data_IF_186193074951
#
_entry.id   IF_186193074951
#
_cell.length_a   1.000
_cell.length_b   1.000
_cell.length_c   1.000
_cell.angle_alpha   90.00
_cell.angle_beta   90.00
_cell.angle_gamma   90.00
#
_symmetry.space_group_name_H-M   'P 1'
#
loop_
_entity.id
_entity.type
_entity.pdbx_description
1 polymer ?
#
# COMPACT_ATOMS: atom_id res chain seq x y z
N UNK A 1 -2.91 5.18 -25.00
CA UNK A 1 -1.80 4.88 -25.69
C UNK A 1 -0.82 5.66 -24.78
N UNK A 2 0.29 4.72 -25.24
CA UNK A 2 1.63 4.41 -24.58
C UNK A 2 2.06 5.46 -23.68
N UNK A 3 1.81 6.97 -24.40
CA UNK A 3 2.85 8.35 -24.06
C UNK A 3 2.25 8.73 -23.28
N UNK A 4 0.69 8.74 -22.81
CA UNK A 4 -0.08 9.02 -21.50
C UNK A 4 0.48 8.51 -20.54
N UNK A 5 0.74 6.81 -21.11
CA UNK A 5 0.97 6.17 -19.36
C UNK A 5 2.48 6.52 -18.90
N UNK A 6 3.08 6.77 -19.62
CA UNK A 6 4.88 7.51 -19.32
C UNK A 6 4.87 8.73 -18.69
N UNK A 7 3.81 9.55 -18.88
CA UNK A 7 3.51 11.27 -18.28
C UNK A 7 2.69 10.58 -17.05
N UNK A 8 1.83 9.63 -17.30
CA UNK A 8 1.08 9.58 -15.72
C UNK A 8 2.18 9.27 -14.72
N UNK A 9 2.91 8.12 -15.19
CA UNK A 9 3.89 7.20 -14.29
C UNK A 9 4.94 8.75 -13.82
N UNK A 10 5.55 9.16 -14.77
CA UNK A 10 6.27 10.42 -14.32
C UNK A 10 5.91 11.37 -13.27
N UNK A 11 4.03 11.94 -13.37
CA UNK A 11 3.68 12.20 -12.65
C UNK A 11 3.02 11.64 -11.38
N UNK A 12 2.34 10.29 -10.82
CA UNK A 12 2.61 9.67 -9.58
C UNK A 12 4.08 9.13 -9.10
N UNK A 13 5.20 8.92 -9.75
CA UNK A 13 6.67 9.36 -9.37
C UNK A 13 6.84 10.58 -8.67
N UNK A 14 6.72 11.43 -9.37
CA UNK A 14 7.11 13.24 -8.77
C UNK A 14 5.84 12.98 -7.48
N UNK A 15 4.89 12.41 -7.53
CA UNK A 15 3.56 12.67 -6.46
C UNK A 15 3.72 12.19 -5.60
N UNK A 16 4.84 11.13 -5.67
CA UNK A 16 5.19 10.24 -4.17
C UNK A 16 6.22 10.66 -4.03
N UNK A 17 6.87 11.30 -4.69
CA UNK A 17 8.43 11.75 -3.72
C UNK A 17 7.97 13.24 -3.12
N UNK A 18 7.08 14.27 -3.85
CA UNK A 18 6.49 15.18 -2.98
C UNK A 18 5.95 14.69 -1.92
N UNK A 19 4.79 13.81 -1.74
CA UNK A 19 4.12 13.54 -0.82
C UNK A 19 5.17 13.09 0.41
N UNK A 20 6.33 12.38 0.11
CA UNK A 20 7.33 11.91 0.80
C UNK A 20 7.70 12.98 1.63
N UNK A 21 8.39 13.78 1.01
CA UNK A 21 9.21 15.25 1.09
C UNK A 21 8.00 15.93 1.98
N UNK A 22 6.68 16.29 1.78
CA UNK A 22 5.96 16.48 2.94
C UNK A 22 5.98 15.68 4.07
N UNK A 23 6.45 14.93 3.80
CA UNK A 23 5.74 14.04 5.39
C UNK A 23 6.71 13.82 6.19
N UNK A 24 8.30 13.79 5.72
CA UNK A 24 9.58 13.63 6.19
C UNK A 24 9.84 14.30 7.38
N UNK A 25 9.51 16.01 7.50
CA UNK A 25 9.47 16.51 8.65
C UNK A 25 8.99 15.68 10.00
N UNK A 26 7.56 15.12 9.68
CA UNK A 26 6.82 14.40 10.51
C UNK A 26 6.92 13.17 10.59
N UNK A 27 7.80 12.04 9.68
CA UNK A 27 8.79 10.62 9.38
C UNK A 27 9.69 11.28 11.07
N UNK A 28 10.64 12.02 10.46
CA UNK A 28 12.06 12.78 11.41
C UNK A 28 11.45 12.90 12.43
N UNK A 29 10.51 13.43 13.15
CA UNK A 29 10.38 13.94 14.27
C UNK A 29 9.69 12.63 14.95
N UNK A 30 8.81 12.15 14.35
CA UNK A 30 8.25 10.29 14.82
C UNK A 30 9.23 9.53 15.57
N UNK A 31 10.10 9.25 14.32
CA UNK A 31 11.02 8.62 14.29
C UNK A 31 12.35 8.71 16.05
N UNK A 32 12.77 9.94 15.93
CA UNK A 32 12.96 10.82 17.03
C UNK A 32 12.64 10.21 18.22
N UNK A 33 11.55 10.55 18.40
CA UNK A 33 10.28 10.67 19.33
C UNK A 33 10.18 9.53 19.68
N UNK A 34 9.98 8.17 18.75
CA UNK A 34 10.40 6.84 19.22
C UNK A 34 11.47 6.24 19.82
N UNK A 35 12.77 6.45 18.95
CA UNK A 35 13.72 6.09 20.22
C UNK A 35 13.90 7.08 21.04
N UNK A 36 13.87 8.16 21.53
CA UNK A 36 13.83 8.48 22.86
C UNK A 36 12.67 8.26 24.18
N UNK A 37 11.97 7.05 22.84
CA UNK A 37 10.48 6.61 24.57
C UNK A 37 11.35 4.56 24.44
N UNK A 38 12.27 4.21 23.79
CA UNK A 38 12.92 3.11 23.89
C UNK A 38 14.02 2.83 25.13
N UNK A 39 13.31 2.18 25.83
CA UNK A 39 14.23 2.48 27.33
C UNK A 39 13.43 2.84 28.14
N UNK A 40 12.69 3.89 28.67
CA UNK A 40 11.97 4.26 29.45
C UNK A 40 11.11 3.29 29.72
N UNK A 41 11.38 2.32 31.20
CA UNK A 41 10.37 1.85 31.95
C UNK A 41 9.23 2.75 32.03
N UNK A 42 8.17 1.95 31.58
CA UNK A 42 6.77 2.60 32.48
C UNK A 42 7.18 2.26 33.53
N UNK A 43 7.20 3.50 34.97
CA UNK A 43 7.14 3.37 35.90
C UNK A 43 5.42 3.38 36.50
N UNK A 44 5.12 1.91 36.31
CA UNK A 44 3.84 2.16 37.03
C UNK A 44 3.96 -0.17 37.25
N UNK A 45 2.54 0.16 37.65
CA UNK A 45 2.10 -1.40 38.05
C UNK A 45 1.91 -1.95 36.70
N UNK A 46 2.32 -3.44 37.00
CA UNK A 46 2.52 -3.97 35.84
C UNK A 46 0.66 -4.40 35.50
N UNK A 47 0.02 -3.91 34.28
CA UNK A 47 -1.26 -3.83 34.49
C UNK A 47 -1.30 -5.00 33.35
N UNK A 48 -2.22 -5.46 32.98
CA UNK A 48 -2.64 -6.33 31.60
C UNK A 48 -2.84 -5.92 30.79
N UNK A 49 -3.15 -4.09 30.95
CA UNK A 49 -3.81 -3.17 29.78
C UNK A 49 -2.20 -3.12 29.02
N UNK A 50 -0.60 -3.24 29.69
CA UNK A 50 0.44 -3.39 29.19
C UNK A 50 1.39 -4.04 29.25
N UNK A 51 0.55 -5.49 29.21
CA UNK A 51 1.39 -6.84 28.61
C UNK A 51 1.60 -7.29 27.08
N UNK A 52 2.82 -6.38 26.24
CA UNK A 52 3.10 -6.78 25.20
C UNK A 52 3.91 -8.14 24.79
N UNK A 53 3.93 -8.59 23.74
CA UNK A 53 4.91 -9.92 23.27
C UNK A 53 6.26 -9.56 23.40
N UNK A 54 6.91 -10.28 24.78
CA UNK A 54 8.47 -9.78 24.15
C UNK A 54 9.11 -9.69 23.69
N UNK A 55 9.94 -8.64 23.10
CA UNK A 55 10.76 -8.09 22.27
C UNK A 55 11.99 -9.24 22.17
N UNK A 56 12.21 -10.12 22.99
CA UNK A 56 13.12 -11.16 22.35
C UNK A 56 12.26 -11.84 21.29
N UNK A 57 10.91 -12.15 21.42
CA UNK A 57 10.24 -13.10 20.32
C UNK A 57 10.11 -12.38 18.97
N UNK A 58 10.19 -11.00 19.28
CA UNK A 58 10.01 -10.28 17.94
C UNK A 58 10.92 -10.03 17.21
N UNK A 59 12.22 -9.85 18.01
CA UNK A 59 13.68 -9.88 17.12
C UNK A 59 14.32 -11.34 17.11
N UNK A 60 13.63 -12.49 17.38
CA UNK A 60 13.92 -13.74 16.81
C UNK A 60 13.13 -14.09 15.65
N UNK A 61 11.59 -13.25 15.78
CA UNK A 61 10.48 -13.74 14.57
C UNK A 61 11.47 -13.13 13.24
N UNK A 62 11.41 -11.83 13.34
CA UNK A 62 12.45 -10.56 11.96
C UNK A 62 13.54 -11.96 11.75
N UNK A 63 14.40 -12.49 12.65
CA UNK A 63 15.45 -13.17 11.95
C UNK A 63 14.87 -14.00 11.38
N UNK A 64 14.25 -14.99 12.05
CA UNK A 64 13.57 -16.03 11.07
C UNK A 64 12.98 -15.96 9.63
N UNK A 65 12.35 -15.09 9.73
CA UNK A 65 11.58 -14.15 8.40
C UNK A 65 12.58 -13.84 7.51
N UNK A 66 13.81 -12.91 8.06
CA UNK A 66 14.63 -12.35 6.75
C UNK A 66 15.40 -13.99 6.55
N UNK A 67 15.76 -14.81 7.18
CA UNK A 67 16.58 -16.37 7.69
C UNK A 67 15.63 -16.84 5.99
N UNK A 68 14.07 -17.09 6.22
CA UNK A 68 13.31 -17.79 5.57
C UNK A 68 13.54 -17.28 3.79
N UNK A 69 13.04 -15.91 4.10
CA UNK A 69 13.49 -14.84 2.98
C UNK A 69 14.57 -15.26 1.88
N UNK A 70 15.70 -15.44 2.41
CA UNK A 70 16.84 -15.80 1.75
C UNK A 70 17.06 -16.94 1.42
N UNK A 71 16.32 -17.95 1.98
CA UNK A 71 16.31 -18.73 1.90
C UNK A 71 15.28 -19.61 0.35
N UNK A 72 14.36 -18.68 0.01
CA UNK A 72 13.66 -19.11 -1.01
C UNK A 72 14.04 -18.79 -2.36
N UNK A 73 14.16 -19.62 -3.08
CA UNK A 73 15.30 -19.32 -4.44
C UNK A 73 14.35 -18.52 -5.36
N UNK A 74 12.71 -18.75 -4.99
CA UNK A 74 11.79 -17.66 -5.72
C UNK A 74 11.89 -16.59 -5.69
N UNK A 75 12.44 -16.05 -4.48
CA UNK A 75 12.78 -14.83 -3.77
C UNK A 75 14.07 -14.63 -4.31
N UNK A 76 14.26 -13.34 -5.30
CA UNK A 76 15.92 -12.99 -5.25
C UNK A 76 16.08 -12.36 -4.69
N UNK A 77 15.82 -12.57 -3.41
CA UNK A 77 16.65 -11.50 -1.80
C UNK A 77 17.85 -11.87 -1.65
N UNK A 78 18.83 -10.97 -1.91
CA UNK A 78 20.53 -11.23 -1.58
C UNK A 78 20.43 -10.80 -0.33
N UNK A 79 22.01 -10.92 0.73
CA UNK A 79 21.89 -10.48 1.76
C UNK A 79 21.89 -8.81 1.79
N UNK A 80 22.23 -8.27 0.73
CA UNK A 80 22.14 -6.86 0.37
C UNK A 80 20.37 -6.33 0.81
N UNK A 81 19.25 -6.96 -0.52
CA UNK A 81 18.39 -7.13 0.04
C UNK A 81 17.57 -7.15 1.38
N UNK A 82 17.77 -8.23 1.92
CA UNK A 82 17.47 -8.54 3.61
C UNK A 82 17.84 -7.56 4.67
N UNK A 83 19.09 -7.09 4.64
CA UNK A 83 19.21 -5.53 5.10
C UNK A 83 18.91 -3.98 4.58
N UNK A 84 18.39 -4.07 3.65
CA UNK A 84 17.64 -3.08 3.13
C UNK A 84 15.84 -3.64 3.30
N UNK A 85 15.33 -4.44 3.44
CA UNK A 85 13.89 -5.07 3.96
C UNK A 85 14.18 -4.71 5.72
N UNK A 86 14.76 -4.98 6.65
CA UNK A 86 15.08 -5.20 7.80
C UNK A 86 15.36 -3.30 8.14
N UNK A 87 16.19 -2.55 7.48
CA UNK A 87 16.28 -1.40 8.00
C UNK A 87 15.09 -0.51 7.57
N UNK A 88 14.63 -0.50 6.59
CA UNK A 88 13.32 -0.08 5.84
C UNK A 88 12.12 -0.46 6.53
N UNK A 89 12.16 -1.68 6.86
CA UNK A 89 10.89 -2.53 7.67
C UNK A 89 11.25 -1.67 9.04
N UNK A 90 11.86 -1.72 9.69
CA UNK A 90 11.49 -0.75 10.91
C UNK A 90 11.47 0.22 11.02
N UNK A 91 12.21 1.15 10.05
CA UNK A 91 12.05 2.58 9.42
C UNK A 91 10.41 3.12 9.18
N UNK A 92 9.99 2.40 8.74
CA UNK A 92 8.38 2.21 7.86
C UNK A 92 7.52 1.73 8.86
N UNK A 93 7.49 1.31 9.30
CA UNK A 93 6.91 0.33 10.64
C UNK A 93 6.38 1.37 11.67
N UNK A 94 7.37 2.36 12.00
CA UNK A 94 7.23 2.90 13.30
C UNK A 94 6.53 4.22 12.36
N UNK A 95 7.16 4.26 11.16
CA UNK A 95 6.40 5.93 11.08
C UNK A 95 4.67 5.79 10.66
N UNK A 96 5.14 4.65 10.17
CA UNK A 96 3.14 4.26 9.63
C UNK A 96 2.08 4.28 10.86
N UNK A 97 2.79 3.46 11.54
CA UNK A 97 2.04 3.17 13.22
C UNK A 97 1.85 4.53 13.85
N UNK A 98 2.68 5.20 13.94
CA UNK A 98 2.50 6.75 14.49
C UNK A 98 1.57 7.84 13.31
N UNK A 99 1.71 7.53 12.06
CA UNK A 99 0.96 8.54 11.30
C UNK A 99 -0.30 8.00 11.16
N UNK A 100 -1.25 6.66 11.87
CA UNK A 100 -1.96 6.24 11.97
C UNK A 100 -2.92 6.58 13.39
N UNK A 101 -1.85 6.37 14.04
CA UNK A 101 -2.16 7.58 15.32
C UNK A 101 -2.35 8.90 14.83
N UNK A 102 -2.25 9.69 14.26
CA UNK A 102 -2.50 11.36 13.74
C UNK A 102 -4.07 11.09 12.25
N UNK A 103 -3.66 10.79 11.81
CA UNK A 103 -4.74 11.10 10.54
C UNK A 103 -5.36 9.84 10.01
N UNK A 104 -5.34 8.64 10.58
CA UNK A 104 -6.15 7.03 10.73
C UNK A 104 -5.45 6.76 9.83
N UNK A 105 -5.85 5.11 9.66
CA UNK A 105 -5.65 4.28 8.48
C UNK A 105 -5.74 4.09 7.31
N UNK A 106 -6.69 4.83 6.79
CA UNK A 106 -7.69 4.86 5.56
C UNK A 106 -6.36 5.86 4.98
N UNK A 107 -5.92 6.96 5.53
CA UNK A 107 -4.91 8.20 5.25
C UNK A 107 -3.31 8.29 5.14
N UNK A 108 -3.59 6.85 5.51
CA UNK A 108 -1.35 6.18 5.89
C UNK A 108 -0.95 6.13 4.16
N UNK A 109 -0.26 7.11 4.43
CA UNK A 109 0.55 7.59 2.69
C UNK A 109 1.47 6.18 2.68
N UNK A 110 0.78 4.54 2.45
CA UNK A 110 1.56 3.79 2.09
C UNK A 110 1.95 3.54 0.51
N UNK A 111 1.34 4.25 0.16
CA UNK A 111 1.57 4.10 -1.43
C UNK A 111 3.19 5.19 -1.78
N UNK A 112 2.77 5.95 -1.10
CA UNK A 112 4.17 7.11 -0.85
C UNK A 112 5.51 6.36 -0.25
N UNK A 113 5.27 5.82 0.26
CA UNK A 113 6.62 4.53 1.37
C UNK A 113 6.94 3.60 0.19
N UNK A 114 5.89 2.77 0.15
CA UNK A 114 5.93 1.91 -1.57
C UNK A 114 6.92 2.58 -2.48
N UNK A 115 6.55 3.53 -3.04
CA UNK A 115 7.35 3.90 -4.55
C UNK A 115 8.92 4.72 -3.82
N UNK A 116 8.78 5.20 -2.52
CA UNK A 116 10.46 5.67 -2.11
C UNK A 116 11.25 4.68 -2.11
N UNK A 117 10.79 3.78 -1.12
CA UNK A 117 11.47 2.29 -1.11
C UNK A 117 11.45 1.36 -2.45
N UNK A 118 10.52 1.29 -3.52
CA UNK A 118 10.82 1.10 -5.27
C UNK A 118 12.07 1.85 -5.73
N UNK A 119 12.33 2.91 -5.89
CA UNK A 119 12.82 4.08 -6.20
C UNK A 119 14.51 3.98 -5.19
N UNK A 120 14.52 3.61 -4.31
CA UNK A 120 15.95 3.53 -3.36
C UNK A 120 16.37 2.18 -3.69
N UNK A 121 15.73 1.36 -3.45
CA UNK A 121 15.85 -0.26 -3.42
C UNK A 121 16.39 -0.46 -5.03
N UNK A 122 15.93 0.11 -6.06
CA UNK A 122 16.39 0.30 -7.27
C UNK A 122 17.38 0.90 -7.51
N UNK A 123 17.65 2.04 -7.02
CA UNK A 123 18.84 2.50 -7.30
C UNK A 123 20.27 1.82 -6.53
N UNK A 124 19.70 1.42 -5.59
CA UNK A 124 20.67 0.53 -4.64
C UNK A 124 21.34 -0.58 -5.84
N UNK A 125 20.35 -1.35 -5.80
CA UNK A 125 20.73 -2.45 -6.41
C UNK A 125 21.20 -2.93 -8.00
N UNK A 126 20.92 -1.53 -8.58
CA UNK A 126 21.61 -1.30 -9.68
C UNK A 126 22.90 -0.33 -9.83
N UNK A 127 23.58 -0.14 -8.43
CA UNK A 127 24.81 0.79 -7.96
C UNK A 127 25.73 -0.26 -8.02
N UNK A 128 24.59 -1.53 -7.23
CA UNK A 128 26.04 -3.03 -6.43
C UNK A 128 25.84 -3.66 -7.64
N UNK A 129 25.17 -3.69 -9.32
CA UNK A 129 25.51 -4.34 -10.46
C UNK A 129 24.04 -5.35 -10.53
N UNK A 130 23.06 -5.54 -9.62
CA UNK A 130 22.13 -6.10 -9.76
C UNK A 130 21.24 -5.82 -10.60
N UNK A 131 21.30 -5.84 -11.57
CA UNK A 131 20.36 -5.42 -13.09
C UNK A 131 19.35 -6.73 -14.07
N UNK A 132 18.62 -5.70 -14.21
CA UNK A 132 18.07 -6.92 -15.45
C UNK A 132 16.77 -7.56 -14.56
N UNK A 133 16.23 -8.45 -14.85
CA UNK A 133 15.15 -9.37 -14.58
C UNK A 133 15.25 -9.77 -13.29
N UNK A 134 16.20 -10.35 -12.72
CA UNK A 134 16.88 -10.47 -11.28
C UNK A 134 16.66 -9.25 -10.66
N UNK A 135 17.46 -7.97 -11.04
CA UNK A 135 17.21 -6.93 -9.80
C UNK A 135 16.20 -6.50 -10.07
N UNK A 136 14.78 -6.37 -11.13
CA UNK A 136 13.70 -5.66 -11.13
C UNK A 136 12.75 -6.46 -10.08
N UNK A 137 13.23 -7.78 -10.45
CA UNK A 137 12.15 -8.73 -9.23
C UNK A 137 13.02 -8.48 -8.00
N UNK A 138 13.52 -8.33 -7.48
CA UNK A 138 14.34 -7.98 -6.04
C UNK A 138 14.06 -6.51 -5.51
N UNK A 139 13.53 -5.68 -6.76
CA UNK A 139 13.22 -4.43 -6.19
C UNK A 139 11.64 -4.17 -6.27
N UNK A 140 11.14 -4.88 -6.77
CA UNK A 140 9.85 -5.09 -6.24
C UNK A 140 9.32 -5.86 -5.17
N UNK A 141 10.06 -7.08 -5.02
CA UNK A 141 9.70 -7.91 -3.83
C UNK A 141 10.20 -7.28 -2.33
N UNK A 142 11.50 -6.46 -2.06
CA UNK A 142 11.79 -5.52 -1.34
C UNK A 142 10.19 -4.26 -1.30
N UNK A 143 9.69 -3.74 -2.06
CA UNK A 143 8.87 -2.70 -2.13
C UNK A 143 7.50 -3.41 -1.47
N UNK A 144 7.26 -4.35 -1.93
CA UNK A 144 6.05 -5.44 -1.61
C UNK A 144 6.09 -5.78 -0.29
N UNK A 145 7.36 -6.33 0.61
CA UNK A 145 7.33 -6.32 1.73
C UNK A 145 7.52 -5.43 2.49
N UNK A 146 7.96 -3.91 1.81
CA UNK A 146 8.08 -2.93 2.98
C UNK A 146 6.37 -2.58 2.96
N UNK A 147 5.90 -2.70 1.85
CA UNK A 147 4.18 -2.10 1.73
C UNK A 147 3.70 -2.99 2.88
N UNK A 148 3.35 -4.25 2.84
CA UNK A 148 2.78 -5.13 3.84
C UNK A 148 3.11 -4.52 5.16
N UNK A 149 4.38 -4.67 5.97
CA UNK A 149 5.08 -4.20 6.69
C UNK A 149 4.63 -2.80 7.30
N UNK A 150 4.48 -1.80 5.97
CA UNK A 150 3.24 -0.89 6.33
C UNK A 150 2.18 -0.30 6.66
N UNK A 151 1.70 -1.27 5.80
CA UNK A 151 0.12 -1.51 6.59
C UNK A 151 0.03 -2.26 7.67
N UNK A 152 0.13 -3.24 7.65
CA UNK A 152 -0.02 -4.14 9.22
C UNK A 152 0.73 -3.49 10.26
N UNK A 153 1.24 -2.24 10.10
CA UNK A 153 1.79 -1.51 11.43
C UNK A 153 0.98 -0.45 11.66
N UNK A 154 0.21 0.01 10.50
CA UNK A 154 -0.58 1.21 10.43
C UNK A 154 -2.23 0.62 11.30
N UNK A 155 -2.53 -0.71 11.06
CA UNK A 155 -3.80 -1.23 10.82
C UNK A 155 -3.05 -1.53 12.54
N UNK A 156 -2.17 -2.91 13.16
CA UNK A 156 -2.06 -2.82 14.58
C UNK A 156 -1.89 -1.57 15.63
N UNK A 157 -1.41 -0.86 15.01
CA UNK A 157 -1.40 0.36 15.71
C UNK A 157 -2.39 0.70 16.09
N UNK A 158 -3.73 0.52 15.35
CA UNK A 158 -5.31 1.03 15.11
C UNK A 158 -5.80 0.12 16.39
N UNK A 159 -6.03 -1.03 16.01
CA UNK A 159 -6.14 -2.30 16.63
C UNK A 159 -6.26 -2.06 18.34
N UNK A 160 -4.65 -2.17 18.56
CA UNK A 160 -3.83 -1.50 19.86
C UNK A 160 -4.73 -0.86 20.46
N UNK A 161 -4.98 0.38 19.99
CA UNK A 161 -5.60 1.48 20.56
C UNK A 161 -6.89 1.15 20.97
N UNK A 162 -7.82 0.81 19.69
CA UNK A 162 -9.05 0.29 20.44
C UNK A 162 -9.15 -0.92 21.29
N UNK A 163 -8.41 -1.89 21.68
CA UNK A 163 -8.17 -2.98 22.04
C UNK A 163 -7.88 -2.05 23.69
N UNK A 164 -7.02 -1.20 23.78
CA UNK A 164 -6.74 -0.50 25.14
C UNK A 164 -8.18 0.06 25.68
N UNK A 165 -8.60 0.80 25.23
CA UNK A 165 -10.48 1.45 25.15
C UNK A 165 -10.94 0.93 25.74
N UNK A 166 -11.22 -0.42 25.30
CA UNK A 166 -12.00 -1.39 25.84
C UNK A 166 -11.85 -2.37 26.37
N UNK A 167 -10.50 -2.36 27.12
CA UNK A 167 -9.50 -2.78 28.22
C UNK A 167 -9.19 -4.19 27.74
N UNK A 168 -8.85 -4.31 26.77
CA UNK A 168 -8.27 -5.71 26.17
C UNK A 168 -6.74 -5.80 26.27
N UNK A 169 -6.78 -7.39 26.28
CA UNK A 169 -4.90 -7.71 26.36
C UNK A 169 -4.15 -7.87 25.51
N UNK A 170 -3.11 -6.45 25.12
CA UNK A 170 -2.32 -6.10 24.10
C UNK A 170 -1.45 -7.74 23.44
N UNK A 171 -0.90 -8.28 24.57
CA UNK A 171 0.26 -9.95 23.67
C UNK A 171 -0.87 -10.85 23.14
N UNK A 172 -2.42 -10.70 23.61
CA UNK A 172 -3.74 -11.77 23.25
C UNK A 172 -3.42 -11.20 22.05
N UNK A 173 -4.45 -9.75 21.62
CA UNK A 173 -4.63 -9.20 20.37
C UNK A 173 -3.72 -9.51 19.52
N UNK A 174 -2.48 -9.17 19.44
CA UNK A 174 -1.26 -9.09 18.92
C UNK A 174 -0.89 -11.05 18.34
N UNK A 175 -1.09 -11.96 19.28
CA UNK A 175 -1.06 -13.05 18.77
C UNK A 175 -2.22 -13.51 18.05
N UNK A 176 -3.26 -13.06 18.29
CA UNK A 176 -4.52 -12.99 17.38
C UNK A 176 -4.38 -12.42 16.05
N UNK A 177 -3.34 -11.13 15.90
CA UNK A 177 -2.85 -10.59 14.64
C UNK A 177 -2.39 -11.58 13.91
N UNK A 178 -1.06 -11.99 14.31
CA UNK A 178 -0.14 -12.69 13.73
C UNK A 178 -0.82 -14.00 13.30
N UNK A 179 -2.17 -14.79 13.64
CA UNK A 179 -2.88 -15.85 13.27
C UNK A 179 -3.33 -15.42 12.04
N UNK A 180 -4.00 -14.24 12.36
CA UNK A 180 -4.75 -13.55 11.38
C UNK A 180 -3.80 -13.52 10.03
N UNK A 181 -2.56 -12.88 10.33
CA UNK A 181 -1.84 -12.28 9.14
C UNK A 181 -1.69 -13.82 8.46
N UNK A 182 -1.12 -14.77 9.02
CA UNK A 182 -0.58 -15.90 8.62
C UNK A 182 -1.91 -16.47 7.75
N UNK A 183 -3.40 -16.50 8.29
CA UNK A 183 -4.00 -17.07 7.56
C UNK A 183 -4.29 -16.05 6.06
N UNK A 184 -5.06 -15.01 6.14
CA UNK A 184 -4.98 -13.84 5.36
C UNK A 184 -3.66 -14.11 3.85
N UNK A 185 -2.39 -14.37 4.40
CA UNK A 185 -0.87 -14.84 3.48
C UNK A 185 -1.76 -15.61 2.70
N UNK A 186 -1.93 -16.63 3.17
CA UNK A 186 -2.10 -18.15 2.24
C UNK A 186 -4.03 -17.66 1.52
N UNK A 187 -4.47 -17.10 2.22
CA UNK A 187 -5.81 -16.62 1.20
C UNK A 187 -5.88 -15.45 0.13
N UNK A 188 -5.07 -14.83 0.39
CA UNK A 188 -4.70 -13.60 -0.32
C UNK A 188 -3.55 -14.24 -1.71
N UNK A 189 -2.88 -15.00 -0.96
CA UNK A 189 -1.85 -15.70 -2.38
C UNK A 189 -2.46 -16.94 -3.51
N UNK A 190 -4.04 -17.71 -2.77
CA UNK A 190 -4.86 -18.39 -3.26
C UNK A 190 -5.64 -17.29 -4.26
N UNK A 191 -6.18 -16.14 -4.19
CA UNK A 191 -7.04 -15.46 -4.49
C UNK A 191 -6.03 -14.63 -5.61
N UNK A 192 -4.85 -14.13 -5.51
CA UNK A 192 -4.14 -13.97 -6.56
C UNK A 192 -3.65 -14.64 -7.63
N UNK A 193 -3.49 -15.98 -7.36
CA UNK A 193 -3.35 -17.04 -7.88
C UNK A 193 -4.60 -17.18 -9.03
N UNK A 194 -5.52 -17.41 -8.54
CA UNK A 194 -6.70 -18.13 -9.27
C UNK A 194 -7.33 -16.52 -9.85
N UNK A 195 -7.05 -14.72 -9.72
CA UNK A 195 -7.46 -14.24 -10.73
C UNK A 195 -5.97 -13.97 -11.67
N UNK A 196 -5.16 -14.76 -11.76
CA UNK A 196 -3.92 -14.80 -12.96
C UNK A 196 -4.47 -15.40 -13.78
N UNK A 197 -5.19 -16.79 -12.96
CA UNK A 197 -5.35 -17.86 -14.02
C UNK A 197 -6.41 -17.79 -14.88
N UNK A 198 -7.42 -16.73 -14.25
CA UNK A 198 -8.86 -16.62 -14.51
C UNK A 198 -8.46 -15.42 -15.85
N UNK A 199 -7.86 -14.63 -15.38
CA UNK A 199 -7.78 -13.43 -16.63
C UNK A 199 -6.36 -13.44 -17.00
N UNK A 200 -5.58 -13.32 -15.69
CA UNK A 200 -4.30 -12.65 -16.17
C UNK A 200 -3.70 -11.20 -16.09
N UNK A 201 -2.57 -10.92 -14.78
CA UNK A 201 -2.54 -9.42 -14.82
C UNK A 201 -2.33 -8.21 -16.21
N UNK A 202 -2.87 -7.19 -16.00
CA UNK A 202 -2.64 -6.11 -17.02
C UNK A 202 -3.51 -6.42 -18.40
N UNK A 203 -4.49 -7.73 -18.25
CA UNK A 203 -5.63 -7.45 -19.19
C UNK A 203 -6.36 -6.31 -18.99
N UNK A 204 -7.48 -6.53 -20.09
CA UNK A 204 -8.80 -5.57 -20.04
C UNK A 204 -9.64 -5.78 -19.00
N UNK A 205 -9.83 -6.87 -18.27
CA UNK A 205 -10.75 -8.21 -17.26
C UNK A 205 -9.67 -7.26 -16.20
N UNK A 206 -8.50 -7.57 -16.39
CA UNK A 206 -8.00 -7.42 -14.70
C UNK A 206 -6.48 -6.49 -15.18
N UNK A 207 -6.91 -5.31 -15.21
CA UNK A 207 -6.13 -3.81 -15.55
C UNK A 207 -4.63 -3.80 -14.34
N UNK A 208 -5.10 -4.34 -12.74
CA UNK A 208 -3.77 -4.11 -12.08
C UNK A 208 -3.31 -3.13 -12.43
N UNK A 209 -3.73 -1.76 -12.49
CA UNK A 209 -3.54 -0.26 -12.81
C UNK A 209 -1.93 0.38 -11.62
N UNK A 210 -2.08 -0.12 -10.69
CA UNK A 210 -1.35 -0.06 -9.52
C UNK A 210 0.41 -0.64 -9.76
N UNK A 211 -0.12 -2.40 -9.70
CA UNK A 211 1.03 -3.33 -10.43
C UNK A 211 2.05 -2.86 -11.30
N UNK A 212 1.22 -2.56 -12.50
CA UNK A 212 1.67 -2.04 -13.45
C UNK A 212 2.51 -0.34 -13.53
N UNK A 213 2.18 0.07 -12.67
CA UNK A 213 2.90 1.65 -12.12
C UNK A 213 4.12 1.36 -11.66
N UNK A 214 4.09 0.36 -10.48
CA UNK A 214 4.65 -0.02 -9.64
C UNK A 214 6.36 -0.51 -10.60
N UNK A 215 5.66 -1.29 -11.78
CA UNK A 215 6.74 -2.30 -12.76
C UNK A 215 7.27 -1.30 -13.49
N UNK A 216 6.60 -0.17 -14.02
CA UNK A 216 6.88 0.91 -15.36
C UNK A 216 8.06 1.80 -14.24
N UNK A 217 7.66 2.07 -12.74
CA UNK A 217 8.95 2.71 -11.58
C UNK A 217 10.09 1.91 -11.59
N UNK A 218 10.52 0.49 -11.49
CA UNK A 218 11.41 -0.13 -11.16
C UNK A 218 12.11 -0.51 -12.51
N UNK A 219 11.53 -0.28 -14.03
CA UNK A 219 11.96 -0.91 -15.52
C UNK A 219 12.42 0.82 -15.44
N UNK A 220 11.77 2.13 -15.15
CA UNK A 220 12.80 3.13 -14.95
C UNK A 220 14.07 3.36 -14.60
N UNK A 221 13.92 2.89 -13.10
CA UNK A 221 15.46 3.23 -12.71
C UNK A 221 16.27 1.78 -12.90
N UNK A 222 16.07 0.77 -13.21
CA UNK A 222 17.09 -0.42 -14.09
C UNK A 222 17.09 -0.51 -15.41
N UNK A 223 16.07 -0.29 -16.09
CA UNK A 223 16.32 -0.03 -17.34
C UNK A 223 17.04 1.47 -18.36
N UNK A 224 17.70 1.19 -20.01
CA UNK A 224 18.13 2.61 -20.18
C UNK A 224 16.92 3.02 -21.18
N UNK A 225 15.88 2.47 -21.30
CA UNK A 225 14.68 2.69 -22.45
C UNK A 225 13.74 3.11 -22.15
N UNK A 226 13.88 4.00 -21.37
CA UNK A 226 12.55 5.19 -20.99
C UNK A 226 12.51 6.46 -21.60
N UNK A 227 11.13 6.78 -22.50
CA UNK A 227 11.25 7.52 -22.77
C UNK A 227 11.06 9.05 -21.64
N UNK A 228 12.69 8.94 -21.57
CA UNK A 228 12.71 10.39 -20.54
C UNK A 228 11.80 11.64 -20.34
N UNK A 229 12.10 12.15 -21.79
CA UNK A 229 11.22 13.37 -22.15
C UNK A 229 9.68 13.24 -21.59
N UNK A 230 8.86 12.19 -22.13
CA UNK A 230 7.78 12.15 -21.19
C UNK A 230 7.88 11.58 -19.98
N UNK A 231 8.61 11.11 -19.19
CA UNK A 231 8.46 11.03 -17.57
C UNK A 231 8.58 12.38 -17.29
N UNK A 232 9.54 13.36 -18.15
CA UNK A 232 9.67 14.70 -17.16
C UNK A 232 8.60 15.84 -17.47
N UNK A 233 8.09 15.28 -18.55
CA UNK A 233 6.64 16.15 -18.74
C UNK A 233 5.46 16.08 -17.82
N UNK A 234 5.56 14.39 -17.32
CA UNK A 234 4.75 14.19 -16.28
C UNK A 234 5.37 14.56 -14.61
N UNK A 235 6.69 14.49 -14.75
CA UNK A 235 7.17 15.36 -13.44
C UNK A 235 6.85 16.86 -13.41
N UNK A 236 6.87 17.65 -14.16
CA UNK A 236 6.72 19.48 -14.98
C UNK A 236 4.94 19.60 -14.30
N UNK A 237 4.16 18.32 -14.80
CA UNK A 237 2.78 18.62 -14.39
C UNK A 237 2.50 18.37 -13.30
N UNK A 238 2.99 17.17 -12.61
CA UNK A 238 2.94 16.91 -11.40
C UNK A 238 3.26 18.23 -10.30
N UNK A 239 4.45 19.32 -10.43
CA UNK A 239 5.16 20.13 -9.53
C UNK A 239 4.02 21.47 -9.87
N UNK A 240 3.33 21.33 -11.69
CA UNK A 240 2.50 22.57 -11.47
C UNK A 240 0.69 22.23 -10.70
N UNK A 241 0.46 21.00 -10.72
CA UNK A 241 -0.12 20.57 -9.66
C UNK A 241 -0.62 20.66 -8.51
N UNK A 242 0.61 20.93 -7.81
CA UNK A 242 1.28 20.45 -6.43
C UNK A 242 0.94 22.50 -6.08
N UNK A 243 1.82 23.26 -6.76
CA UNK A 243 1.59 24.58 -6.94
C UNK A 243 0.35 25.03 -6.80
N UNK A 244 -0.57 24.77 -7.44
CA UNK A 244 -2.01 24.72 -7.62
C UNK A 244 -3.14 24.05 -6.14
N UNK A 245 -2.41 23.18 -5.53
CA UNK A 245 -2.44 23.22 -4.24
C UNK A 245 -3.73 22.12 -4.63
N UNK A 246 -3.71 21.24 -5.34
CA UNK A 246 -4.44 19.91 -6.35
C UNK A 246 -3.53 18.59 -5.88
N UNK A 247 -4.46 17.83 -5.07
CA UNK A 247 -4.05 16.85 -4.89
C UNK A 247 -3.38 15.70 -5.90
N UNK A 248 -1.74 15.63 -5.80
CA UNK A 248 -1.21 15.25 -6.81
C UNK A 248 -1.09 13.87 -7.22
N UNK A 249 -1.03 12.79 -6.19
CA UNK A 249 -1.70 11.54 -6.31
C UNK A 249 -2.82 11.53 -7.06
N UNK A 250 -4.03 11.84 -6.28
CA UNK A 250 -5.23 11.47 -7.27
C UNK A 250 -4.98 11.89 -8.57
N UNK A 251 -4.65 13.00 -8.96
CA UNK A 251 -4.34 13.84 -10.31
C UNK A 251 -3.52 12.84 -11.50
N UNK A 252 -2.52 12.27 -10.84
CA UNK A 252 -2.06 11.59 -11.38
C UNK A 252 -2.17 10.01 -11.74
N UNK A 253 -2.39 9.53 -10.73
CA UNK A 253 -3.82 8.81 -10.77
C UNK A 253 -4.85 8.63 -12.11
N UNK A 254 -5.55 9.50 -12.09
CA UNK A 254 -6.77 10.32 -12.80
C UNK A 254 -5.94 10.19 -14.16
N UNK A 255 -4.56 10.70 -14.31
CA UNK A 255 -3.93 10.83 -15.85
C UNK A 255 -3.89 9.54 -16.23
N UNK A 256 -3.33 8.55 -15.47
CA UNK A 256 -2.62 7.23 -15.86
C UNK A 256 -3.59 6.46 -15.88
N UNK A 257 -4.76 6.12 -15.58
CA UNK A 257 -6.21 4.75 -15.35
C UNK A 257 -6.54 5.34 -16.71
N UNK A 258 -7.01 4.33 -17.03
CA UNK A 258 -8.34 4.27 -18.24
C UNK A 258 -9.65 4.95 -18.26
N UNK A 259 -10.05 5.57 -19.04
CA UNK A 259 -10.88 6.16 -18.80
C UNK A 259 -12.48 5.74 -18.10
N UNK A 260 -12.59 4.46 -18.90
CA UNK A 260 -13.66 3.57 -18.41
C UNK A 260 -13.25 3.53 -16.81
N UNK A 261 -12.13 3.61 -16.41
CA UNK A 261 -12.25 3.36 -14.77
C UNK A 261 -12.20 4.73 -14.15
N UNK A 262 -12.03 5.83 -14.93
CA UNK A 262 -11.93 7.05 -13.85
C UNK A 262 -13.52 7.77 -14.24
N UNK A 263 -14.27 7.26 -15.15
CA UNK A 263 -15.42 8.03 -15.07
C UNK A 263 -16.47 7.64 -14.34
N UNK A 264 -16.86 6.49 -13.79
CA UNK A 264 -17.25 5.76 -12.75
C UNK A 264 -17.04 7.10 -11.57
N UNK A 265 -15.56 6.63 -11.25
CA UNK A 265 -15.32 7.73 -10.17
C UNK A 265 -15.79 9.20 -10.28
N UNK A 266 -15.62 10.16 -10.82
CA UNK A 266 -16.19 11.46 -11.67
C UNK A 266 -17.56 11.34 -11.14
N UNK A 267 -18.35 10.44 -11.54
CA UNK A 267 -19.77 10.29 -11.42
C UNK A 267 -19.84 10.47 -10.00
N UNK A 268 -19.20 9.12 -8.76
CA UNK A 268 -19.14 9.43 -7.75
C UNK A 268 -18.82 10.79 -6.95
N UNK A 269 -17.96 11.62 -7.68
CA UNK A 269 -17.64 12.47 -6.51
C UNK A 269 -18.74 13.79 -6.84
N UNK A 270 -18.82 13.61 -8.08
CA UNK A 270 -20.48 14.63 -8.47
C UNK A 270 -21.51 14.54 -7.46
N UNK A 271 -22.19 13.14 -7.38
CA UNK A 271 -22.92 12.58 -6.44
C UNK A 271 -22.65 13.60 -4.83
N UNK A 272 -21.43 13.21 -4.76
CA UNK A 272 -21.26 13.63 -3.19
C UNK A 272 -20.94 15.22 -3.52
N UNK A 273 -20.24 15.40 -4.06
CA UNK A 273 -20.61 17.58 -4.81
C UNK A 273 -21.95 17.89 -4.11
N UNK A 274 -23.14 17.39 -4.80
CA UNK A 274 -24.24 17.31 -4.71
C UNK A 274 -25.10 17.27 -3.26
N UNK A 275 -24.43 16.64 -2.78
CA UNK A 275 -25.01 16.22 -1.01
C UNK A 275 -24.02 17.46 -0.08
N UNK A 276 -22.68 17.67 -0.67
CA UNK A 276 -22.09 18.55 0.07
C UNK A 276 -22.56 19.87 -0.19
N UNK A 277 -22.97 20.84 -1.26
CA UNK A 277 -23.92 21.59 -1.55
C UNK A 277 -25.06 21.76 -1.60
N UNK A 278 -25.46 20.69 -0.97
CA UNK A 278 -27.28 21.31 -0.69
C UNK A 278 -27.53 22.08 0.19
N UNK A 279 -28.63 22.45 0.43
CA UNK A 279 -29.09 23.97 0.76
C UNK A 279 -30.53 23.79 1.84
N UNK A 280 -30.58 23.80 2.73
CA UNK A 280 -31.74 24.03 3.65
C UNK A 280 -31.35 22.86 4.48
N UNK A 281 -30.59 22.09 4.37
CA UNK A 281 -30.10 20.88 5.91
C UNK A 281 -29.28 21.51 6.50
N UNK A 282 -29.06 20.92 8.17
CA UNK A 282 -27.92 21.39 9.15
C UNK A 282 -26.79 20.52 8.55
N UNK A 283 -25.43 20.95 9.42
CA UNK A 283 -24.10 20.24 9.48
C UNK A 283 -24.02 19.43 9.61
N UNK A 284 -24.68 18.83 10.77
CA UNK A 284 -24.88 17.19 11.06
C UNK A 284 -25.81 16.29 10.35
N UNK A 285 -27.01 16.96 9.83
CA UNK A 285 -28.03 16.11 8.98
C UNK A 285 -26.62 15.95 7.54
N UNK A 286 -26.49 16.87 7.39
CA UNK A 286 -25.45 16.47 6.01
C UNK A 286 -24.39 15.87 6.45
N UNK A 287 -23.41 15.83 7.48
CA UNK A 287 -22.40 14.65 7.67
C UNK A 287 -23.35 13.08 7.89
N UNK A 288 -24.63 13.24 8.83
CA UNK A 288 -25.17 12.07 8.70
C UNK A 288 -25.22 11.27 7.11
N UNK A 289 -25.70 12.10 6.17
CA UNK A 289 -26.44 11.55 4.90
C UNK A 289 -25.10 10.99 4.18
N UNK A 290 -23.65 11.93 4.14
CA UNK A 290 -22.97 11.38 3.60
C UNK A 290 -22.27 10.09 4.48
N UNK A 291 -22.22 9.85 5.46
CA UNK A 291 -21.63 8.87 6.11
C UNK A 291 -22.58 7.60 5.61
N UNK A 292 -24.04 7.81 5.67
CA UNK A 292 -24.75 6.65 4.69
C UNK A 292 -24.30 6.61 3.75
N UNK A 293 -23.95 7.91 2.32
CA UNK A 293 -23.65 7.03 1.30
C UNK A 293 -22.61 6.65 1.40
N UNK A 294 -21.12 6.70 2.32
CA UNK A 294 -19.48 6.05 2.30
C UNK A 294 -20.24 4.82 2.71
N UNK A 295 -21.21 4.29 3.66
CA UNK A 295 -20.93 2.94 4.12
C UNK A 295 -21.84 2.18 3.35
N UNK A 296 -23.16 3.42 2.47
CA UNK A 296 -23.65 1.89 0.91
C UNK A 296 -22.41 1.77 0.53
N UNK A 297 -21.67 2.51 -0.52
CA UNK A 297 -20.56 2.48 -1.19
C UNK A 297 -19.93 1.66 -0.39
N UNK A 298 -19.13 1.52 0.81
CA UNK A 298 -18.59 0.91 0.96
C UNK A 298 -19.08 -1.13 1.08
N UNK A 299 -20.19 -0.84 0.99
CA UNK A 299 -20.91 -2.63 1.04
C UNK A 299 -20.81 -2.68 -0.12
N UNK A 300 -20.95 -2.01 -1.39
CA UNK A 300 -21.19 -2.18 -2.92
C UNK A 300 -19.64 -2.48 -3.10
N UNK A 301 -18.44 -1.91 -2.70
CA UNK A 301 -17.20 -2.38 -2.89
C UNK A 301 -16.97 -3.84 -2.27
N UNK A 302 -17.23 -4.09 -1.20
CA UNK A 302 -16.97 -5.42 -0.65
C UNK A 302 -17.73 -6.32 -1.21
N UNK A 303 -19.27 -6.14 -1.84
CA UNK A 303 -19.68 -6.98 -2.46
C UNK A 303 -19.40 -7.40 -3.82
N UNK A 304 -18.94 -6.51 -4.01
CA UNK A 304 -18.10 -6.53 -6.08
C UNK A 304 -17.12 -7.38 -5.90
N UNK A 305 -16.01 -7.20 -4.71
CA UNK A 305 -14.67 -7.49 -4.77
C UNK A 305 -15.05 -9.24 -4.31
N UNK A 306 -16.05 -9.98 -3.50
CA UNK A 306 -16.57 -11.32 -3.29
C UNK A 306 -17.09 -11.91 -4.52
N UNK A 307 -17.92 -11.18 -5.40
CA UNK A 307 -18.51 -11.22 -6.78
C UNK A 307 -17.48 -11.52 -7.47
N UNK A 308 -16.30 -10.82 -7.64
CA UNK A 308 -14.83 -10.62 -8.43
C UNK A 308 -14.15 -11.95 -8.40
N UNK A 309 -14.27 -12.63 -6.90
CA UNK A 309 -13.64 -13.98 -6.92
C UNK A 309 -14.52 -14.99 -7.32
N UNK A 310 -16.04 -15.18 -7.14
CA UNK A 310 -16.56 -16.12 -7.60
C UNK A 310 -16.32 -16.50 -8.99
N UNK A 311 -16.80 -14.88 -9.61
CA UNK A 311 -16.99 -14.99 -10.89
C UNK A 311 -15.25 -15.66 -11.52
N UNK A 312 -14.08 -15.02 -10.79
CA UNK A 312 -12.58 -15.79 -11.64
C UNK A 312 -13.02 -17.18 -11.01
N UNK A 313 -13.22 -17.58 -9.86
CA UNK A 313 -13.55 -19.20 -9.82
C UNK A 313 -14.37 -20.27 -11.06
N UNK A 314 -15.57 -19.15 -11.54
CA UNK A 314 -16.42 -19.91 -12.52
C UNK A 314 -15.48 -20.05 -14.16
N UNK A 315 -14.82 -18.45 -14.24
CA UNK A 315 -14.14 -18.38 -15.70
C UNK A 315 -12.71 -19.76 -15.57
N UNK A 316 -12.69 -20.66 -14.74
CA UNK A 316 -11.34 -21.89 -14.35
C UNK A 316 -12.23 -23.17 -14.34
N UNK A 317 -13.54 -23.14 -14.21
CA UNK A 317 -14.50 -24.32 -14.43
C UNK A 317 -14.55 -24.47 -15.65
N UNK A 318 -13.63 -25.33 -16.43
CA UNK A 318 -14.19 -26.13 -17.85
C UNK A 318 -16.04 -26.34 -17.42
N UNK A 319 -16.72 -26.51 -18.58
CA UNK A 319 -17.98 -27.21 -19.05
C UNK A 319 -17.93 -27.13 -20.73
N UNK A 320 -17.80 -28.22 -21.15
CA UNK A 320 -17.04 -29.18 -22.39
C UNK A 320 -16.37 -28.30 -23.56
N UNK A 321 -16.00 -27.06 -24.29
CA UNK A 321 -15.53 -26.66 -24.64
C UNK A 321 -15.25 -25.08 -24.52
N UNK A 322 -16.58 -24.44 -23.40
CA UNK A 322 -16.34 -23.45 -22.79
C UNK A 322 -16.06 -23.61 -21.29
N UNK A 323 -15.97 -21.84 -20.38
CA UNK A 323 -16.16 -22.41 -19.24
C UNK A 323 -17.13 -21.86 -18.47
N UNK A 324 -17.65 -22.02 -17.34
CA UNK A 324 -18.39 -21.56 -16.75
C UNK A 324 -19.23 -20.19 -16.61
N UNK A 325 -17.98 -19.54 -16.50
CA UNK A 325 -17.99 -18.20 -16.94
C UNK A 325 -18.29 -17.22 -18.35
N UNK A 326 -18.09 -17.94 -19.34
CA UNK A 326 -18.90 -17.74 -20.39
C UNK A 326 -20.09 -18.13 -20.71
#
# INVERSE_FOLDING_TARGET
SNYVRYIGAGAVAAGGIISLIKSLPLIVRTFKQALKGYGKKADGVESRLTKDIPMMFVVLGIGVLAIIMWLIPAIPVNLLSAIIIIIFGFFFATVSSRMVGLVGSSNNPVSGMAIATLLISSAILKATGTVGMKGMVAAISIGSVICIIAAIAGDTSQDLKTGYIVGATPYKQQAGELIGVAVSAITVGGVLYLLNAAWGYGSTELPAPQATLMKMVVEGVMGNSLPWSLVFAGVAIAIVVEILQIPVLPFAVGLYLPIYLSTPIMVGGLVRLYFDKKKGITEEERKAKVNQGILYSSGLIAGEGLVGILLAVFAIIPVGADTLGD
#
